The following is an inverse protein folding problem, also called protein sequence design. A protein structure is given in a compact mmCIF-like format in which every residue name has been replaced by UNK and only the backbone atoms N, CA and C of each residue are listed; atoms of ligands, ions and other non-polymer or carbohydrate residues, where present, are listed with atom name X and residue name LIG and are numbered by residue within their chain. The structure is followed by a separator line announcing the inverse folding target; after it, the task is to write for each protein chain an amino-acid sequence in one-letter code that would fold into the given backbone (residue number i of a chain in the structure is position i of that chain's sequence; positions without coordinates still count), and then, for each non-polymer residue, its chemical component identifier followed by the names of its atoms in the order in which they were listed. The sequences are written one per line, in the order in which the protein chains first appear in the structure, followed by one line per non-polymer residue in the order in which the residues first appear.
data_IF_997171432244
#
_entry.id   IF_997171432244
#
_cell.length_a   1.000
_cell.length_b   1.000
_cell.length_c   1.000
_cell.angle_alpha   90.00
_cell.angle_beta   90.00
_cell.angle_gamma   90.00
#
_symmetry.space_group_name_H-M   'P 1'
#
loop_
_entity.id
_entity.type
_entity.pdbx_description
1 polymer ?
#
# COMPACT_ATOMS: atom_id res chain seq x y z
N UNK A 1 2.93 -2.74 10.06
CA UNK A 1 4.23 -2.66 9.63
C UNK A 1 3.85 -2.15 8.13
N UNK A 2 2.78 -2.27 7.23
CA UNK A 2 2.67 -1.53 5.96
C UNK A 2 2.64 0.45 6.10
N UNK A 3 1.85 0.59 7.59
CA UNK A 3 1.77 1.96 7.53
C UNK A 3 3.12 2.57 8.23
N UNK A 4 3.73 1.69 8.63
CA UNK A 4 4.81 2.36 9.21
C UNK A 4 6.01 2.36 8.53
N UNK A 5 5.77 1.37 7.58
CA UNK A 5 7.14 1.56 6.00
C UNK A 5 6.12 2.82 5.22
N UNK A 6 4.98 2.79 5.24
CA UNK A 6 4.70 3.72 4.16
C UNK A 6 4.74 5.38 4.75
N UNK A 7 4.78 5.44 6.05
CA UNK A 7 5.03 6.68 7.12
C UNK A 7 6.75 6.99 6.89
N UNK A 8 7.42 6.06 6.94
CA UNK A 8 9.13 6.27 6.81
C UNK A 8 9.49 6.92 5.19
N UNK A 9 8.68 5.93 4.13
CA UNK A 9 9.29 5.75 3.25
C UNK A 9 8.57 6.61 1.74
N UNK A 10 7.18 6.62 2.06
CA UNK A 10 6.11 7.86 1.56
C UNK A 10 5.34 6.64 0.52
N UNK A 11 6.18 5.76 -0.42
CA UNK A 11 5.54 4.40 -1.36
C UNK A 11 5.97 3.27 -1.16
N UNK A 12 5.69 2.47 -1.94
CA UNK A 12 6.07 0.81 -1.62
C UNK A 12 5.71 0.69 -3.18
N UNK A 13 6.69 0.10 -3.77
CA UNK A 13 6.29 -1.29 -5.06
C UNK A 13 5.55 -2.45 -4.42
N UNK A 14 4.69 -3.07 -5.40
CA UNK A 14 5.09 -4.43 -5.26
C UNK A 14 5.90 -5.61 -4.60
N UNK A 15 7.41 -5.34 -5.52
CA UNK A 15 8.08 -6.43 -4.87
C UNK A 15 8.61 -6.17 -3.34
N UNK A 16 8.78 -4.71 -2.92
CA UNK A 16 8.65 -4.45 -1.27
C UNK A 16 7.66 -4.37 -0.48
N UNK A 17 6.83 -4.91 -0.99
CA UNK A 17 4.96 -5.42 -0.30
C UNK A 17 5.59 -6.62 -0.06
N UNK A 18 5.87 -7.44 -1.21
CA UNK A 18 5.71 -9.04 -0.98
C UNK A 18 7.15 -8.88 -0.01
N UNK A 19 8.26 -8.82 0.07
CA UNK A 19 9.48 -8.56 0.89
C UNK A 19 8.88 -8.16 2.53
N UNK A 20 8.50 -7.00 2.61
CA UNK A 20 7.77 -6.78 3.92
C UNK A 20 6.81 -7.69 4.75
N UNK A 21 5.67 -8.22 3.61
CA UNK A 21 4.92 -9.28 4.00
C UNK A 21 4.93 -10.41 3.95
N UNK A 22 6.08 -10.79 3.68
CA UNK A 22 6.58 -12.51 3.08
C UNK A 22 5.13 -13.18 2.16
N UNK A 23 4.40 -12.82 2.13
CA UNK A 23 3.23 -12.81 1.18
C UNK A 23 3.38 -14.12 0.20
N UNK A 24 3.07 -14.65 -0.69
CA UNK A 24 3.28 -15.67 -1.96
C UNK A 24 3.02 -14.77 -2.78
N UNK A 25 3.51 -14.82 -4.34
CA UNK A 25 3.41 -14.33 -5.13
C UNK A 25 1.55 -14.25 -5.40
N UNK A 26 1.13 -15.47 -5.46
CA UNK A 26 -0.13 -15.65 -5.57
C UNK A 26 -1.37 -14.59 -4.86
N UNK A 27 -0.57 -14.31 -3.80
CA UNK A 27 -1.22 -13.22 -3.01
C UNK A 27 -0.91 -11.48 -2.36
N UNK A 28 -0.06 -11.43 -3.48
CA UNK A 28 0.45 -10.03 -3.18
C UNK A 28 -0.12 -8.95 -3.58
N UNK A 29 -0.60 -8.79 -4.69
CA UNK A 29 -1.56 -8.31 -5.35
C UNK A 29 -2.87 -8.71 -4.99
N UNK A 30 -3.84 -9.38 -4.76
CA UNK A 30 -4.93 -9.30 -3.84
C UNK A 30 -4.96 -8.44 -2.32
N UNK A 31 -3.87 -9.03 -1.77
CA UNK A 31 -3.59 -8.20 -0.67
C UNK A 31 -3.30 -7.14 -0.81
N UNK A 32 -2.74 -6.42 -1.40
CA UNK A 32 -2.83 -4.97 -1.95
C UNK A 32 -4.07 -4.03 -2.51
N UNK A 33 -4.59 -4.95 -3.32
CA UNK A 33 -5.76 -4.26 -3.69
C UNK A 33 -7.20 -4.27 -2.69
N UNK A 34 -6.89 -5.20 -1.76
CA UNK A 34 -7.64 -5.16 -0.38
C UNK A 34 -7.41 -3.86 0.22
N UNK A 35 -6.24 -3.69 0.46
CA UNK A 35 -5.51 -2.35 0.78
C UNK A 35 -6.12 -1.25 0.27
N UNK A 36 -6.28 -1.01 -0.80
CA UNK A 36 -6.91 -0.38 -1.42
C UNK A 36 -8.12 0.11 -1.88
N UNK A 37 -9.27 -1.14 -1.84
CA UNK A 37 -10.38 -1.29 -1.41
C UNK A 37 -10.42 -0.59 -0.03
N UNK A 38 -10.05 -0.67 0.83
CA UNK A 38 -10.23 -0.62 2.26
C UNK A 38 -9.77 1.23 2.09
N UNK A 39 -9.57 1.59 1.60
CA UNK A 39 -8.94 3.08 1.69
C UNK A 39 -7.71 3.67 2.59
N UNK A 40 -7.17 2.58 2.51
CA UNK A 40 -5.77 2.47 3.45
C UNK A 40 -4.76 2.90 2.46
N UNK A 41 -4.42 2.50 1.41
CA UNK A 41 -3.70 2.80 0.18
C UNK A 41 -4.38 3.79 -0.78
N UNK A 42 -3.50 3.90 -2.19
CA UNK A 42 -3.87 4.42 -3.28
C UNK A 42 -2.80 3.99 -4.52
N UNK A 43 -2.74 3.56 -5.52
CA UNK A 43 -2.18 3.64 -6.53
C UNK A 43 -1.71 4.50 -7.17
N UNK A 44 -0.43 4.73 -7.47
CA UNK A 44 0.11 5.89 -8.22
C UNK A 44 1.33 5.16 -9.05
N UNK A 45 0.94 5.04 -10.26
CA UNK A 45 1.98 4.17 -11.37
C UNK A 45 1.92 2.73 -10.78
N UNK A 46 3.38 2.53 -10.88
CA UNK A 46 3.41 1.19 -10.02
C UNK A 46 3.91 1.02 -8.57
N UNK A 47 3.21 2.34 -7.65
CA UNK A 47 3.87 2.08 -6.42
C UNK A 47 2.60 2.20 -6.18
N UNK A 48 2.68 2.33 -4.18
CA UNK A 48 1.29 2.76 -3.60
C UNK A 48 1.77 3.14 -2.10
N UNK A 49 0.98 4.55 -2.19
CA UNK A 49 0.87 5.27 -1.47
C UNK A 49 0.03 5.35 -0.02
N UNK A 50 0.33 5.73 1.27
CA UNK A 50 -0.52 5.81 1.91
C UNK A 50 -1.61 6.91 1.63
N UNK A 51 -2.94 5.87 1.77
CA UNK A 51 -4.25 7.07 1.57
C UNK A 51 -4.46 8.29 2.59
N UNK A 52 -3.74 9.41 2.47
CA UNK A 52 -4.24 10.74 3.46
C UNK A 52 -5.67 11.07 4.00
N UNK A 53 -6.12 10.44 4.97
CA UNK A 53 -7.76 10.92 5.19
C UNK A 53 -7.87 12.32 5.66
N UNK A 54 -6.91 13.13 4.60
CA UNK A 54 -7.63 14.74 4.72
C UNK A 54 -7.94 15.21 3.38
N UNK A 55 -8.05 14.30 2.31
CA UNK A 55 -8.63 14.97 1.22
C UNK A 55 -9.66 14.81 1.29
N UNK A 56 -11.15 14.62 2.10
CA UNK A 56 -12.52 14.67 1.65
C UNK A 56 -13.24 15.60 2.39
N UNK A 57 -12.25 16.82 3.34
CA UNK A 57 -12.95 17.90 3.83
C UNK A 57 -11.76 18.74 3.46
N UNK A 58 -11.95 19.92 2.22
CA UNK A 58 -11.85 21.16 2.38
C UNK A 58 -12.77 21.83 1.98
#
# INVERSE_FOLDING_TARGET
RLIAFLKAQGEISTAQFKDLTQASRKYTIPLLEYFDTQKVTIRVGDTRRLRDSKAGVQ
#
